data_IF_753272150712
#
_entry.id   IF_753272150712
#
_cell.length_a   1.000
_cell.length_b   1.000
_cell.length_c   1.000
_cell.angle_alpha   90.00
_cell.angle_beta   90.00
_cell.angle_gamma   90.00
#
_symmetry.space_group_name_H-M   'P 1'
#
loop_
_entity.id
_entity.type
_entity.pdbx_description
1 polymer ?
#
# COMPACT_ATOMS: atom_id res chain seq x y z
N UNK A 1 -36.30 0.66 0.34
CA UNK A 1 -35.39 0.82 1.93
C UNK A 1 -35.52 2.35 2.45
N UNK A 2 -36.39 3.09 2.81
CA UNK A 2 -35.98 4.67 2.82
C UNK A 2 -34.60 4.81 3.85
N UNK A 3 -33.42 5.58 3.67
CA UNK A 3 -32.52 5.93 3.59
C UNK A 3 -32.25 6.15 5.64
N UNK A 4 -32.99 6.93 5.44
CA UNK A 4 -33.63 7.56 7.06
C UNK A 4 -33.75 6.10 8.04
N UNK A 5 -35.09 5.23 7.68
CA UNK A 5 -35.35 4.34 8.19
C UNK A 5 -33.25 2.99 8.45
N UNK A 6 -32.70 2.83 6.97
CA UNK A 6 -31.60 2.37 7.17
C UNK A 6 -30.89 2.73 8.60
N UNK A 7 -30.24 3.80 8.36
CA UNK A 7 -29.49 4.39 9.01
C UNK A 7 -29.84 4.22 10.80
N UNK A 8 -30.94 4.05 10.37
CA UNK A 8 -31.67 4.19 12.03
C UNK A 8 -31.85 2.98 12.20
N UNK A 9 -31.87 2.18 12.01
CA UNK A 9 -31.81 0.32 12.22
C UNK A 9 -30.29 0.42 12.00
N UNK A 10 -29.36 0.55 11.34
CA UNK A 10 -27.40 0.19 11.03
C UNK A 10 -27.15 0.88 12.24
N UNK A 11 -27.89 1.85 12.89
CA UNK A 11 -26.84 2.71 14.24
C UNK A 11 -25.73 3.70 13.29
N UNK A 12 -26.26 3.97 12.18
CA UNK A 12 -25.43 5.25 11.51
C UNK A 12 -26.11 6.27 11.91
N UNK A 13 -24.80 7.04 12.21
CA UNK A 13 -25.24 8.69 12.01
C UNK A 13 -25.29 9.31 11.38
N UNK A 14 -24.88 10.71 11.08
CA UNK A 14 -25.21 11.54 10.30
C UNK A 14 -24.54 11.69 9.61
N UNK A 15 -23.32 11.55 9.29
CA UNK A 15 -22.25 11.62 8.33
C UNK A 15 -22.52 10.51 7.69
N UNK A 16 -22.45 8.85 8.22
CA UNK A 16 -22.41 8.32 7.44
C UNK A 16 -24.17 8.38 6.42
N UNK A 17 -25.25 8.90 6.88
CA UNK A 17 -26.45 9.59 6.18
C UNK A 17 -25.92 10.06 4.88
N UNK A 18 -24.93 11.58 5.23
CA UNK A 18 -24.35 12.09 4.28
C UNK A 18 -23.56 11.32 2.97
N UNK A 19 -22.74 10.55 3.31
CA UNK A 19 -22.06 9.59 2.51
C UNK A 19 -23.10 8.75 1.51
N UNK A 20 -24.00 7.87 2.29
CA UNK A 20 -25.03 7.32 1.71
C UNK A 20 -26.29 8.27 0.37
N UNK A 21 -26.77 9.27 1.04
CA UNK A 21 -27.65 9.87 0.40
C UNK A 21 -27.62 10.34 -1.10
N UNK A 22 -26.39 10.64 -1.56
CA UNK A 22 -26.02 11.26 -2.89
C UNK A 22 -26.07 9.67 -4.04
N UNK A 23 -25.99 8.68 -3.19
CA UNK A 23 -25.89 7.58 -4.02
C UNK A 23 -26.73 6.28 -3.87
N UNK A 24 -27.85 6.65 -2.59
CA UNK A 24 -28.88 5.93 -1.97
C UNK A 24 -29.84 5.32 -3.06
N UNK A 25 -30.37 5.95 -4.25
CA UNK A 25 -30.93 5.21 -5.18
C UNK A 25 -30.80 4.37 -5.91
N UNK A 26 -29.34 4.37 -6.31
CA UNK A 26 -28.71 3.71 -7.12
C UNK A 26 -27.97 1.70 -5.89
N UNK A 27 -27.86 2.23 -4.78
CA UNK A 27 -27.27 1.36 -4.22
C UNK A 27 -29.03 0.18 -4.00
N UNK A 28 -29.68 1.38 -3.69
CA UNK A 28 -31.90 0.14 -3.46
C UNK A 28 -31.41 -0.36 -4.54
N UNK A 29 -31.69 0.31 -6.18
CA UNK A 29 -31.74 -0.44 -7.58
C UNK A 29 -30.82 -1.73 -7.65
N UNK A 30 -29.42 -1.90 -7.07
CA UNK A 30 -28.79 -2.89 -7.33
C UNK A 30 -28.49 -3.66 -6.37
N UNK A 31 -28.71 -3.08 -4.68
CA UNK A 31 -28.27 -4.23 -3.94
C UNK A 31 -29.51 -5.57 -4.22
N UNK A 32 -28.89 -6.83 -4.48
CA UNK A 32 -29.88 -8.22 -4.29
C UNK A 32 -30.37 -8.40 -3.24
N UNK A 33 -31.68 -8.59 -3.28
CA UNK A 33 -32.36 -9.16 -2.70
C UNK A 33 -31.91 -10.75 -1.75
N UNK A 34 -32.39 -10.50 -0.32
CA UNK A 34 -32.13 -12.01 0.59
C UNK A 34 -30.51 -11.66 0.99
N UNK A 35 -30.32 -12.84 1.62
CA UNK A 35 -28.89 -13.27 2.15
C UNK A 35 -28.13 -12.83 1.04
N UNK A 36 -26.68 -12.60 1.05
CA UNK A 36 -25.73 -13.21 -0.49
C UNK A 36 -25.12 -13.81 -0.32
N UNK A 37 -24.92 -14.78 -1.18
CA UNK A 37 -23.88 -15.90 -1.45
C UNK A 37 -22.92 -15.78 -0.49
N UNK A 38 -21.88 -14.82 -0.56
CA UNK A 38 -20.48 -14.69 -0.01
C UNK A 38 -20.90 -14.94 1.67
N UNK A 39 -22.34 -14.80 2.17
CA UNK A 39 -22.61 -14.99 3.92
C UNK A 39 -23.05 -16.40 4.38
N UNK A 40 -23.19 -17.61 3.36
CA UNK A 40 -23.62 -18.94 3.21
C UNK A 40 -21.56 -19.77 3.36
N UNK A 41 -21.94 -20.42 4.95
CA UNK A 41 -21.19 -21.16 5.21
C UNK A 41 -20.43 -21.46 3.97
N UNK A 42 -20.60 -22.43 2.83
CA UNK A 42 -19.72 -23.23 1.76
C UNK A 42 -18.97 -22.09 1.37
N UNK A 43 -19.37 -20.75 1.35
CA UNK A 43 -18.29 -19.92 0.44
C UNK A 43 -17.44 -19.42 1.57
N UNK A 44 -17.27 -19.15 3.14
CA UNK A 44 -15.94 -19.00 3.49
C UNK A 44 -15.50 -20.05 4.36
N UNK A 45 -16.12 -21.18 4.20
CA UNK A 45 -15.22 -22.29 4.13
C UNK A 45 -14.35 -22.81 3.12
N UNK A 46 -14.97 -22.09 1.94
CA UNK A 46 -13.91 -22.32 0.63
C UNK A 46 -13.15 -21.47 0.55
N UNK A 47 -13.33 -19.97 1.00
CA UNK A 47 -12.53 -19.04 0.92
C UNK A 47 -11.19 -18.73 2.20
N UNK A 48 -12.09 -18.66 3.48
CA UNK A 48 -11.25 -18.13 4.67
C UNK A 48 -10.08 -18.45 4.69
N UNK A 49 -9.99 -19.48 4.47
CA UNK A 49 -8.40 -20.61 5.11
C UNK A 49 -7.19 -20.35 3.92
N UNK A 50 -7.98 -19.68 2.74
CA UNK A 50 -6.85 -18.96 1.77
C UNK A 50 -6.02 -17.99 2.41
N UNK A 51 -6.71 -17.01 3.47
CA UNK A 51 -6.08 -15.70 4.23
C UNK A 51 -5.01 -15.89 5.16
N UNK A 52 -5.32 -17.47 5.25
CA UNK A 52 -4.01 -17.38 7.17
C UNK A 52 -4.65 -16.76 7.92
N UNK A 53 -5.82 -16.30 8.06
CA UNK A 53 -6.51 -16.06 9.07
C UNK A 53 -6.44 -16.82 10.49
N UNK A 54 -6.71 -16.48 11.70
CA UNK A 54 -6.78 -17.13 13.23
C UNK A 54 -8.50 -18.15 12.88
N UNK A 55 -7.47 -19.28 13.60
CA UNK A 55 -8.95 -19.84 13.91
C UNK A 55 -10.13 -19.67 14.51
N UNK A 56 -10.94 -20.14 14.77
CA UNK A 56 -12.12 -19.85 15.23
C UNK A 56 -13.20 -18.31 14.46
N UNK A 57 -12.71 -18.26 13.16
CA UNK A 57 -13.62 -17.46 12.53
C UNK A 57 -14.78 -18.24 11.89
N UNK A 58 -15.18 -19.16 11.95
CA UNK A 58 -16.01 -19.68 11.15
C UNK A 58 -17.50 -19.35 12.31
N UNK A 59 -17.48 -19.76 13.74
CA UNK A 59 -18.58 -19.64 14.43
C UNK A 59 -18.50 -17.93 13.95
N UNK A 60 -17.63 -16.98 13.99
CA UNK A 60 -18.28 -15.06 14.36
C UNK A 60 -18.80 -15.31 12.99
N UNK A 61 -18.19 -16.22 12.32
CA UNK A 61 -19.06 -15.83 10.15
C UNK A 61 -20.44 -16.43 10.08
N UNK A 62 -20.45 -17.79 10.64
CA UNK A 62 -22.12 -18.19 11.21
C UNK A 62 -23.18 -17.01 11.89
N UNK A 63 -22.39 -16.29 12.99
CA UNK A 63 -23.09 -15.60 13.83
C UNK A 63 -23.38 -14.26 13.09
N UNK A 64 -22.59 -13.84 12.11
CA UNK A 64 -22.84 -12.94 11.43
C UNK A 64 -23.96 -13.45 10.29
N UNK A 65 -23.60 -13.96 9.80
CA UNK A 65 -25.02 -14.95 9.09
C UNK A 65 -26.10 -15.25 9.22
N UNK A 66 -26.18 -15.53 10.44
CA UNK A 66 -27.47 -15.39 11.30
C UNK A 66 -28.20 -14.58 11.71
N UNK A 67 -27.56 -13.06 12.02
CA UNK A 67 -28.56 -11.64 11.73
C UNK A 67 -28.52 -11.60 10.82
N UNK A 68 -28.01 -11.65 9.68
CA UNK A 68 -28.00 -11.49 8.10
C UNK A 68 -29.61 -11.76 7.52
N UNK A 69 -29.92 -13.37 7.84
CA UNK A 69 -30.74 -14.17 7.62
C UNK A 69 -32.03 -13.77 8.54
N UNK A 70 -31.79 -12.91 9.89
CA UNK A 70 -32.95 -12.74 10.38
C UNK A 70 -33.42 -11.36 10.43
N UNK A 71 -32.38 -10.17 9.73
CA UNK A 71 -31.84 -8.70 9.60
C UNK A 71 -32.58 -8.48 7.94
N UNK A 72 -33.36 -8.13 7.36
CA UNK A 72 -33.55 -7.19 5.90
C UNK A 72 -32.36 -6.33 5.49
N UNK A 73 -32.35 -5.77 7.08
CA UNK A 73 -31.55 -4.51 6.92
C UNK A 73 -30.14 -4.62 6.79
N UNK A 74 -29.63 -6.14 7.40
CA UNK A 74 -28.24 -6.13 7.67
C UNK A 74 -27.72 -6.96 6.53
N UNK A 75 -28.85 -7.95 5.92
CA UNK A 75 -28.90 -8.52 4.95
C UNK A 75 -28.42 -7.17 3.41
N UNK A 76 -29.99 -6.78 3.33
CA UNK A 76 -29.43 -5.51 2.35
C UNK A 76 -28.15 -4.95 2.56
N UNK A 77 -27.25 -4.20 3.80
CA UNK A 77 -26.18 -3.47 4.30
C UNK A 77 -25.05 -4.35 3.40
N UNK A 78 -24.78 -5.89 3.81
CA UNK A 78 -24.09 -6.87 3.08
C UNK A 78 -23.81 -6.99 1.64
N UNK A 79 -25.19 -6.65 0.63
CA UNK A 79 -25.58 -6.76 -0.44
C UNK A 79 -24.77 -5.10 -1.21
N UNK A 80 -25.31 -4.31 -0.35
CA UNK A 80 -24.73 -2.58 -0.76
C UNK A 80 -23.33 -2.93 -0.65
N UNK A 81 -22.62 -2.96 0.52
CA UNK A 81 -21.14 -3.06 0.64
C UNK A 81 -20.92 -4.04 -1.04
N UNK A 82 -20.83 -5.13 -0.99
CA UNK A 82 -20.32 -6.24 -1.80
C UNK A 82 -20.50 -5.31 -3.65
N UNK A 83 -21.86 -4.70 -3.88
CA UNK A 83 -22.15 -3.87 -5.16
C UNK A 83 -21.38 -2.98 -5.33
N UNK A 84 -21.27 -2.06 -4.36
CA UNK A 84 -20.62 -0.51 -4.11
C UNK A 84 -18.95 -0.68 -3.92
N UNK A 85 -18.30 -1.39 -3.39
CA UNK A 85 -16.91 -1.92 -3.28
C UNK A 85 -15.96 -2.81 -4.54
N UNK A 86 -17.38 -3.69 -5.34
CA UNK A 86 -16.58 -4.53 -5.99
C UNK A 86 -17.45 -4.69 -7.56
N UNK A 87 -18.94 -3.90 -7.50
CA UNK A 87 -19.73 -4.10 -8.92
C UNK A 87 -19.83 -3.19 -9.71
N UNK A 88 -19.69 -1.90 -8.79
CA UNK A 88 -20.33 -0.36 -9.67
C UNK A 88 -18.75 0.11 -10.01
N UNK A 89 -19.24 0.91 -11.22
CA UNK A 89 -18.28 1.14 -12.15
C UNK A 89 -18.40 2.78 -12.29
N UNK A 90 -18.28 4.32 -12.09
CA UNK A 90 -17.16 4.42 -10.67
C UNK A 90 -17.19 3.12 -9.92
N UNK A 91 -16.12 2.77 -8.86
CA UNK A 91 -16.89 2.31 -7.08
C UNK A 91 -17.98 3.66 -6.38
N UNK A 92 -18.28 2.98 -5.32
CA UNK A 92 -19.33 3.76 -4.60
C UNK A 92 -18.42 4.20 -3.43
N UNK A 93 -18.39 5.43 -2.89
CA UNK A 93 -17.61 5.77 -2.04
C UNK A 93 -17.72 5.33 -0.24
N UNK A 94 -17.91 4.23 -0.05
CA UNK A 94 -18.77 3.72 0.97
C UNK A 94 -17.51 3.09 1.87
N UNK A 95 -16.31 3.22 1.71
CA UNK A 95 -14.67 2.96 2.39
C UNK A 95 -15.01 3.92 3.57
N UNK A 96 -15.47 4.37 4.14
CA UNK A 96 -15.79 5.70 4.94
C UNK A 96 -16.73 5.25 6.20
N UNK A 97 -17.78 4.79 5.78
CA UNK A 97 -19.00 4.11 6.93
C UNK A 97 -17.86 3.45 7.96
N UNK A 98 -19.06 4.01 9.37
CA UNK A 98 -18.67 3.18 10.54
C UNK A 98 -18.85 2.03 10.74
N UNK A 99 -18.24 1.36 11.65
CA UNK A 99 -18.44 0.06 12.08
C UNK A 99 -20.04 0.04 12.61
N UNK A 100 -20.71 -1.29 12.17
CA UNK A 100 -21.94 -1.47 12.50
C UNK A 100 -22.27 -2.27 13.08
N UNK A 101 -22.04 -1.56 14.64
CA UNK A 101 -21.55 -1.99 15.79
C UNK A 101 -22.79 -2.24 16.64
N UNK A 102 -24.08 -1.38 16.24
CA UNK A 102 -25.40 -1.82 16.39
C UNK A 102 -25.99 -3.09 16.66
N UNK A 103 -25.57 -3.40 15.06
CA UNK A 103 -26.05 -4.87 14.79
C UNK A 103 -25.24 -5.80 14.73
N UNK A 104 -23.84 -6.14 14.56
CA UNK A 104 -23.73 -6.58 14.45
C UNK A 104 -22.54 -7.13 15.98
N UNK A 105 -22.52 -6.20 17.20
CA UNK A 105 -21.58 -5.76 18.10
C UNK A 105 -20.31 -5.87 18.02
N UNK A 106 -19.48 -6.86 18.30
CA UNK A 106 -17.76 -7.04 18.12
C UNK A 106 -17.48 -7.59 16.82
N UNK A 107 -18.55 -8.54 16.21
CA UNK A 107 -18.19 -9.22 14.80
C UNK A 107 -18.45 -7.77 13.68
N UNK A 108 -18.75 -6.85 13.86
CA UNK A 108 -18.94 -5.52 12.88
C UNK A 108 -17.60 -5.73 11.86
N UNK A 109 -16.72 -5.88 12.54
CA UNK A 109 -15.16 -6.58 11.58
C UNK A 109 -15.29 -7.76 10.89
N UNK A 110 -16.32 -8.58 11.46
CA UNK A 110 -16.13 -10.03 10.57
C UNK A 110 -17.32 -10.08 9.61
N UNK A 111 -18.21 -8.92 9.26
CA UNK A 111 -18.82 -8.78 8.41
C UNK A 111 -18.08 -8.02 7.16
N UNK A 112 -17.26 -6.57 7.84
CA UNK A 112 -16.52 -6.43 6.28
C UNK A 112 -15.56 -7.38 5.68
N UNK A 113 -15.11 -8.14 6.94
CA UNK A 113 -13.85 -9.41 5.75
C UNK A 113 -15.37 -10.22 4.96
N UNK A 114 -16.17 -10.71 5.53
CA UNK A 114 -17.38 -11.28 4.65
C UNK A 114 -17.66 -10.83 3.49
N UNK A 115 -17.43 -9.64 3.52
CA UNK A 115 -17.32 -8.50 2.53
C UNK A 115 -16.26 -8.82 1.75
N UNK A 116 -15.33 -8.08 2.12
CA UNK A 116 -13.64 -8.41 1.55
C UNK A 116 -13.14 -9.65 0.81
N UNK A 117 -14.09 -10.92 1.70
CA UNK A 117 -13.96 -12.17 1.02
C UNK A 117 -14.73 -12.35 -0.59
N UNK A 118 -15.45 -11.55 -0.40
CA UNK A 118 -16.58 -11.67 -1.84
C UNK A 118 -15.63 -11.70 -2.95
N UNK A 119 -14.67 -10.62 -2.97
CA UNK A 119 -13.33 -9.82 -4.00
C UNK A 119 -12.88 -11.12 -4.60
N UNK A 120 -12.86 -12.63 -4.19
CA UNK A 120 -11.92 -13.54 -4.28
C UNK A 120 -12.24 -14.00 -5.54
N UNK A 121 -13.27 -14.59 -5.48
CA UNK A 121 -14.31 -15.07 -6.66
C UNK A 121 -13.96 -14.63 -8.20
N UNK A 122 -13.99 -12.92 -7.97
CA UNK A 122 -14.03 -11.80 -8.65
C UNK A 122 -12.67 -12.02 -9.26
N UNK A 123 -11.85 -11.57 -8.00
CA UNK A 123 -10.00 -11.93 -8.60
C UNK A 123 -9.59 -13.23 -9.31
N UNK A 124 -10.39 -14.04 -9.02
CA UNK A 124 -10.31 -16.01 -9.46
C UNK A 124 -10.80 -15.57 -11.25
N UNK A 125 -11.65 -14.96 -11.79
CA UNK A 125 -12.19 -14.80 -12.45
C UNK A 125 -11.02 -13.58 -13.45
N UNK A 126 -10.38 -12.86 -12.88
CA UNK A 126 -9.37 -12.47 -13.15
C UNK A 126 -8.30 -12.83 -13.89
N UNK A 127 -8.06 -13.29 -13.15
CA UNK A 127 -6.54 -14.65 -12.75
C UNK A 127 -6.52 -15.71 -14.29
N UNK A 128 -8.05 -15.83 -14.16
CA UNK A 128 -8.26 -17.11 -15.13
C UNK A 128 -8.40 -16.57 -16.85
N UNK A 129 -8.86 -15.41 -16.71
CA UNK A 129 -8.73 -14.36 -18.19
C UNK A 129 -7.07 -14.00 -18.27
N UNK A 130 -6.38 -13.63 -17.86
CA UNK A 130 -5.31 -13.60 -18.07
C UNK A 130 -4.68 -14.87 -18.09
N UNK A 131 -4.63 -15.90 -18.12
CA UNK A 131 -4.04 -17.09 -17.81
C UNK A 131 -2.83 -17.50 -16.57
N UNK A 132 -3.33 -17.23 -15.66
CA UNK A 132 -2.43 -17.09 -14.32
C UNK A 132 -3.39 -18.13 -13.49
N UNK A 133 -2.08 -18.87 -12.68
CA UNK A 133 -2.82 -19.75 -12.16
C UNK A 133 -3.43 -19.19 -11.13
N UNK A 134 -4.29 -20.61 -10.33
CA UNK A 134 -5.09 -20.23 -9.18
C UNK A 134 -4.44 -20.34 -7.70
N UNK A 135 -2.75 -20.83 -8.12
CA UNK A 135 -2.24 -20.37 -6.78
C UNK A 135 -1.63 -19.00 -6.65
N UNK A 136 -1.76 -17.96 -7.54
CA UNK A 136 -1.68 -16.52 -7.07
C UNK A 136 -2.85 -15.86 -6.33
N UNK A 137 -4.09 -16.52 -6.76
CA UNK A 137 -5.17 -16.22 -5.66
C UNK A 137 -4.92 -16.33 -4.08
N UNK A 138 -4.84 -17.90 -3.91
CA UNK A 138 -4.44 -18.15 -2.77
C UNK A 138 -3.32 -16.78 -1.95
N UNK A 139 -2.04 -16.91 -2.86
CA UNK A 139 -1.04 -15.66 -2.38
C UNK A 139 -1.92 -14.19 -2.21
N UNK A 140 -2.82 -13.49 -3.04
CA UNK A 140 -3.38 -12.39 -2.54
C UNK A 140 -4.64 -12.58 -1.56
N UNK A 141 -5.42 -13.89 -1.64
CA UNK A 141 -5.98 -13.78 -0.11
C UNK A 141 -5.55 -13.93 0.76
N UNK A 142 -3.80 -14.40 1.37
CA UNK A 142 -3.09 -14.32 2.59
C UNK A 142 -3.14 -12.16 2.54
N UNK A 143 -3.46 -11.63 1.87
CA UNK A 143 -2.91 -9.93 2.12
C UNK A 143 -4.43 -10.03 3.33
N UNK A 144 -5.31 -10.40 3.13
CA UNK A 144 -6.55 -10.33 3.93
C UNK A 144 -6.37 -10.40 5.03
N UNK A 145 -5.55 -11.93 5.59
CA UNK A 145 -4.41 -12.33 6.69
C UNK A 145 -4.19 -10.86 7.63
N UNK A 146 -2.92 -10.39 6.79
CA UNK A 146 -2.37 -9.42 7.41
C UNK A 146 -3.47 -8.21 7.60
N UNK A 147 -4.46 -7.75 7.26
CA UNK A 147 -5.88 -6.44 7.20
C UNK A 147 -6.05 -7.46 8.50
N UNK A 148 -6.38 -8.59 9.31
CA UNK A 148 -7.26 -9.40 10.12
C UNK A 148 -6.21 -8.54 11.40
N UNK A 149 -4.67 -8.77 11.11
CA UNK A 149 -4.01 -8.82 12.33
C UNK A 149 -4.00 -7.12 12.39
N UNK A 150 -3.75 -6.29 11.31
CA UNK A 150 -4.18 -4.72 11.67
C UNK A 150 -5.27 -4.47 12.37
N UNK A 151 -6.36 -5.15 11.80
CA UNK A 151 -7.73 -4.56 12.34
C UNK A 151 -7.73 -5.00 14.34
N UNK A 152 -7.47 -6.21 14.13
CA UNK A 152 -7.33 -6.61 15.88
C UNK A 152 -6.32 -5.96 16.50
N UNK A 153 -5.49 -5.18 16.24
CA UNK A 153 -4.25 -4.66 17.09
C UNK A 153 -4.78 -3.27 17.14
N UNK A 154 -6.21 -2.63 16.25
CA UNK A 154 -6.65 -1.55 16.91
C UNK A 154 -8.06 -1.83 17.93
N UNK A 155 -8.38 -3.03 17.96
CA UNK A 155 -9.43 -3.64 18.75
C UNK A 155 -9.33 -4.68 19.51
N UNK A 156 -8.38 -4.43 20.65
CA UNK A 156 -8.49 -5.17 21.77
C UNK A 156 -8.15 -6.99 21.43
N UNK A 157 -7.61 -7.47 19.64
CA UNK A 157 -7.78 -8.52 19.38
C UNK A 157 -8.74 -9.12 18.91
N UNK A 158 -10.07 -8.56 18.92
CA UNK A 158 -10.99 -8.99 18.04
C UNK A 158 -10.55 -9.41 16.78
N UNK A 159 -10.92 -10.52 15.44
CA UNK A 159 -10.41 -10.25 14.30
C UNK A 159 -11.35 -9.29 13.81
N UNK A 160 -11.04 -9.32 12.41
CA UNK A 160 -12.16 -8.26 11.58
C UNK A 160 -11.58 -7.70 10.81
N UNK A 161 -12.28 -6.73 9.67
CA UNK A 161 -11.78 -5.87 8.55
C UNK A 161 -12.69 -4.87 8.35
N UNK A 162 -11.35 -3.51 8.26
CA UNK A 162 -11.71 -2.21 7.89
C UNK A 162 -12.20 -1.50 6.59
N UNK A 163 -13.44 -1.10 6.16
CA UNK A 163 -13.77 -0.84 4.98
C UNK A 163 -12.86 0.01 4.18
N UNK A 164 -12.04 0.66 5.30
CA UNK A 164 -10.94 1.61 4.03
C UNK A 164 -9.73 0.99 3.46
N UNK A 165 -9.84 -0.05 4.08
CA UNK A 165 -8.61 -1.12 3.52
C UNK A 165 -9.25 -1.77 2.27
N UNK A 166 -10.84 -2.22 2.57
CA UNK A 166 -11.47 -2.51 1.40
C UNK A 166 -11.38 -2.25 -0.18
N UNK A 167 -11.01 -0.83 -1.10
CA UNK A 167 -11.00 -0.55 -2.01
C UNK A 167 -9.27 -0.99 -2.88
N UNK A 168 -8.98 -1.66 -1.44
CA UNK A 168 -6.83 -2.29 -2.56
C UNK A 168 -7.73 -3.66 -3.47
N UNK A 169 -8.54 -4.54 -2.93
CA UNK A 169 -8.84 -5.48 -3.78
C UNK A 169 -9.50 -5.44 -5.20
N UNK A 170 -9.45 -4.43 -5.10
CA UNK A 170 -9.88 -3.88 -6.53
C UNK A 170 -8.91 -3.45 -7.38
N UNK A 171 -7.60 -3.47 -7.51
CA UNK A 171 -6.59 -3.72 -8.02
C UNK A 171 -6.11 -5.05 -8.47
N UNK A 172 -6.66 -6.20 -7.29
CA UNK A 172 -6.24 -7.36 -7.82
C UNK A 172 -7.16 -7.60 -8.98
N UNK A 173 -8.97 -7.19 -8.45
CA UNK A 173 -10.04 -7.67 -10.16
C UNK A 173 -9.82 -7.59 -10.74
N UNK A 174 -9.00 -6.02 -11.12
CA UNK A 174 -8.68 -5.38 -12.64
C UNK A 174 -7.57 -5.42 -13.12
N UNK A 175 -7.05 -6.54 -12.92
CA UNK A 175 -5.35 -7.13 -13.10
C UNK A 175 -4.62 -6.13 -12.84
N UNK A 176 -4.47 -5.48 -12.15
CA UNK A 176 -3.42 -4.03 -11.95
C UNK A 176 -2.23 -4.36 -10.79
N UNK A 177 -2.91 -5.83 -9.97
CA UNK A 177 -2.26 -5.86 -8.93
C UNK A 177 -1.77 -7.45 -8.49
N UNK A 178 -0.29 -7.69 -8.68
CA UNK A 178 -0.42 -9.36 -8.27
C UNK A 178 0.55 -9.48 -7.00
N UNK A 179 0.20 -10.22 -5.98
CA UNK A 179 0.94 -10.77 -5.38
C UNK A 179 1.84 -11.93 -5.13
N UNK A 180 3.48 -11.55 -5.54
CA UNK A 180 4.42 -12.39 -5.88
C UNK A 180 5.75 -13.01 -5.12
N UNK A 181 5.91 -14.12 -4.34
CA UNK A 181 6.39 -14.08 -3.58
C UNK A 181 5.82 -13.38 -1.99
N UNK A 182 7.00 -12.36 -1.01
CA UNK A 182 6.99 -11.90 -0.25
C UNK A 182 5.76 -10.16 -0.54
N UNK A 183 5.81 -10.06 -1.92
CA UNK A 183 5.67 -8.44 -2.17
C UNK A 183 4.49 -8.37 -3.36
N UNK A 184 3.48 -7.30 -3.21
CA UNK A 184 2.83 -6.81 -4.21
C UNK A 184 3.35 -5.93 -5.23
N UNK A 185 2.89 -5.85 -6.19
CA UNK A 185 3.33 -5.54 -7.65
C UNK A 185 2.19 -4.49 -7.89
N UNK A 186 1.98 -3.18 -8.47
CA UNK A 186 0.84 -2.74 -8.80
C UNK A 186 1.45 -2.35 -10.15
N UNK A 187 0.90 -1.95 -11.39
CA UNK A 187 1.69 -1.78 -12.63
C UNK A 187 0.90 -0.18 -12.71
N UNK A 188 2.00 0.61 -13.32
CA UNK A 188 1.69 1.56 -13.49
C UNK A 188 3.31 2.35 -13.91
N UNK A 189 3.20 3.84 -14.29
CA UNK A 189 4.43 4.01 -14.53
C UNK A 189 5.27 4.61 -13.71
N UNK A 190 6.67 5.39 -14.25
CA UNK A 190 7.72 6.20 -13.17
C UNK A 190 7.41 7.22 -12.83
N UNK A 191 7.03 7.45 -11.12
CA UNK A 191 5.95 8.05 -10.27
C UNK A 191 6.71 9.44 -10.44
N UNK A 192 5.63 10.45 -10.30
CA UNK A 192 6.32 12.11 -9.87
C UNK A 192 6.88 12.53 -8.63
N UNK A 193 6.66 11.44 -7.55
CA UNK A 193 7.10 11.83 -6.36
C UNK A 193 9.14 10.71 -6.20
N UNK A 194 9.22 10.07 -7.51
CA UNK A 194 10.45 9.86 -7.29
C UNK A 194 11.60 10.70 -8.57
N UNK A 195 12.63 10.89 -7.77
CA UNK A 195 13.85 11.76 -8.47
C UNK A 195 13.32 11.38 -9.95
N UNK A 196 14.13 12.04 -11.21
CA UNK A 196 14.43 11.55 -12.34
C UNK A 196 15.64 11.16 -12.61
N UNK A 197 15.60 10.18 -13.21
CA UNK A 197 16.73 9.12 -13.28
C UNK A 197 17.70 8.88 -14.78
N UNK A 198 19.00 9.03 -14.80
CA UNK A 198 19.58 9.32 -16.10
C UNK A 198 20.64 7.86 -16.22
N UNK A 199 20.47 7.42 -17.01
CA UNK A 199 21.68 6.35 -17.40
C UNK A 199 22.58 7.57 -18.36
N UNK A 200 23.95 6.99 -18.16
CA UNK A 200 24.83 6.87 -19.40
C UNK A 200 25.07 5.87 -19.80
N UNK A 201 25.35 5.97 -21.33
CA UNK A 201 25.43 4.95 -22.72
C UNK A 201 26.39 4.54 -22.60
N UNK A 202 27.83 5.00 -22.21
CA UNK A 202 29.21 4.50 -22.01
C UNK A 202 29.35 3.35 -20.94
N UNK A 203 29.17 3.56 -19.74
CA UNK A 203 29.40 2.86 -18.49
C UNK A 203 28.35 2.51 -17.28
N UNK A 204 27.34 2.65 -18.25
CA UNK A 204 25.91 2.57 -17.61
C UNK A 204 25.71 3.58 -16.10
N UNK A 205 26.50 4.23 -15.17
CA UNK A 205 26.16 4.83 -14.47
C UNK A 205 25.32 5.58 -14.07
N UNK A 206 24.67 5.92 -13.01
CA UNK A 206 23.27 6.48 -12.45
C UNK A 206 23.29 8.26 -12.05
N UNK A 207 22.56 8.90 -12.76
CA UNK A 207 22.48 10.19 -12.49
C UNK A 207 21.35 10.44 -12.15
N UNK A 208 21.46 10.44 -10.96
CA UNK A 208 19.30 10.92 -9.33
C UNK A 208 19.77 12.23 -9.70
N UNK A 209 18.25 13.35 -10.20
CA UNK A 209 18.48 14.30 -9.90
C UNK A 209 16.87 14.62 -9.37
N UNK A 210 16.74 15.70 -8.55
CA UNK A 210 15.79 16.19 -7.51
C UNK A 210 14.72 16.84 -8.95
N UNK A 211 13.73 16.20 -9.08
CA UNK A 211 12.57 17.39 -9.35
C UNK A 211 12.82 18.84 -9.24
N UNK A 212 11.93 19.64 -10.82
CA UNK A 212 12.10 21.14 -10.32
C UNK A 212 11.15 21.27 -8.81
N UNK A 213 11.48 22.23 -8.86
CA UNK A 213 10.22 23.01 -7.36
C UNK A 213 10.20 22.25 -6.36
N UNK A 214 11.44 20.87 -6.28
CA UNK A 214 11.36 20.52 -4.83
C UNK A 214 11.77 21.19 -3.60
N UNK A 215 10.75 21.19 -2.83
CA UNK A 215 11.29 22.08 -1.90
C UNK A 215 12.40 21.06 -0.68
N UNK A 216 13.00 21.80 0.07
CA UNK A 216 13.20 20.94 1.35
C UNK A 216 14.07 22.13 2.38
N UNK A 217 13.84 21.63 3.43
CA UNK A 217 14.44 21.70 4.63
C UNK A 217 16.42 21.90 4.63
N UNK A 218 16.61 22.35 6.10
CA UNK A 218 18.14 22.32 6.24
C UNK A 218 18.79 20.64 6.18
N UNK A 219 17.86 20.10 6.52
CA UNK A 219 18.31 18.78 6.84
C UNK A 219 18.39 17.82 5.53
N UNK A 220 17.81 18.04 4.68
CA UNK A 220 17.70 17.69 3.23
C UNK A 220 16.30 16.66 3.15
N UNK A 221 15.31 17.36 4.15
CA UNK A 221 13.72 16.67 4.12
C UNK A 221 12.95 17.70 2.96
N UNK A 222 12.11 16.80 2.79
CA UNK A 222 11.22 17.71 1.52
C UNK A 222 10.36 18.01 2.29
N UNK A 223 10.25 19.80 2.21
CA UNK A 223 8.72 19.94 2.71
C UNK A 223 7.50 20.83 1.58
N UNK A 224 6.50 21.66 2.02
CA UNK A 224 5.13 21.49 1.74
C UNK A 224 5.75 23.30 1.61
N UNK A 225 5.93 23.80 0.62
CA UNK A 225 6.62 25.45 0.68
C UNK A 225 5.14 26.25 0.73
N UNK A 226 4.19 25.90 0.91
CA UNK A 226 2.98 26.68 1.34
C UNK A 226 2.40 26.62 2.39
N UNK A 227 3.07 25.40 3.55
CA UNK A 227 3.60 25.75 4.57
C UNK A 227 4.67 25.90 5.25
N UNK A 228 5.49 25.68 4.84
CA UNK A 228 7.10 26.15 5.55
C UNK A 228 7.75 27.09 4.74
N UNK A 229 8.68 27.76 4.74
CA UNK A 229 9.49 28.19 4.22
C UNK A 229 10.98 27.29 3.93
N UNK A 230 10.98 26.84 3.00
CA UNK A 230 12.42 25.75 2.58
C UNK A 230 13.81 26.80 2.49
N UNK A 231 14.55 26.15 3.08
CA UNK A 231 16.08 25.64 2.93
C UNK A 231 16.57 26.53 1.64
N UNK A 232 16.06 25.55 0.90
CA UNK A 232 16.41 25.47 -1.29
C UNK A 232 15.47 25.33 -1.60
N UNK A 233 15.13 25.08 -2.93
CA UNK A 233 13.92 24.66 -3.99
C UNK A 233 15.61 23.92 -4.86
N UNK A 234 15.51 22.91 -4.96
CA UNK A 234 15.61 22.27 -6.32
C UNK A 234 15.37 22.61 -7.61
N UNK A 235 16.32 22.59 -8.92
CA UNK A 235 15.95 23.02 -9.80
C UNK A 235 16.35 22.14 -10.71
N UNK A 236 15.70 21.44 -12.02
CA UNK A 236 15.75 20.60 -13.02
C UNK A 236 15.41 21.30 -14.28
N UNK A 237 16.61 21.82 -15.36
CA UNK A 237 16.34 22.21 -16.09
C UNK A 237 16.93 21.48 -17.08
N UNK A 238 16.07 21.23 -18.15
CA UNK A 238 16.48 20.99 -20.14
C UNK A 238 16.91 21.71 -20.84
N UNK A 239 18.10 22.52 -21.55
CA UNK A 239 18.22 23.37 -22.48
C UNK A 239 19.57 22.93 -23.44
N UNK A 240 19.10 22.72 -24.41
CA UNK A 240 20.22 22.64 -25.70
C UNK A 240 20.88 21.31 -25.47
N UNK A 241 19.94 20.44 -25.23
CA UNK A 241 20.41 18.86 -25.34
C UNK A 241 20.85 18.55 -23.89
N UNK A 242 20.78 19.13 -22.85
CA UNK A 242 21.36 19.19 -21.50
C UNK A 242 20.54 18.95 -20.61
N UNK A 243 20.71 18.18 -19.81
CA UNK A 243 19.74 18.47 -18.57
C UNK A 243 20.72 18.75 -17.34
N UNK A 244 20.22 19.73 -16.52
CA UNK A 244 21.20 20.16 -15.53
C UNK A 244 20.36 20.22 -13.96
N UNK A 245 20.36 19.53 -12.82
CA UNK A 245 19.93 19.52 -11.37
C UNK A 245 20.43 19.23 -10.73
N UNK A 246 20.40 19.27 -9.39
CA UNK A 246 20.98 19.06 -7.94
C UNK A 246 20.51 17.60 -7.92
N UNK A 247 21.90 17.29 -7.81
CA UNK A 247 21.98 15.26 -7.26
C UNK A 247 20.59 14.77 -6.16
N UNK A 248 21.16 13.49 -6.41
CA UNK A 248 20.39 13.01 -4.78
C UNK A 248 21.36 11.78 -4.48
N UNK A 249 21.78 11.37 -3.23
CA UNK A 249 22.93 10.27 -2.78
C UNK A 249 21.90 9.21 -2.42
N UNK A 250 22.49 7.76 -2.53
CA UNK A 250 21.42 6.71 -2.31
C UNK A 250 21.24 6.59 -1.29
N UNK A 251 21.30 7.10 -0.25
CA UNK A 251 20.44 7.61 1.15
C UNK A 251 19.68 8.46 1.31
N UNK A 252 18.76 9.27 -0.36
CA UNK A 252 18.16 9.53 -0.58
C UNK A 252 17.75 11.15 0.09
N UNK A 253 19.11 12.11 0.01
CA UNK A 253 19.31 13.13 0.54
C UNK A 253 20.00 14.42 -1.06
N UNK A 254 19.39 15.17 -0.94
CA UNK A 254 19.52 16.22 -2.11
C UNK A 254 20.74 16.55 -1.39
N UNK A 255 22.12 16.62 -2.17
CA UNK A 255 23.09 17.52 -2.14
C UNK A 255 23.50 19.10 -2.63
N UNK A 256 22.56 19.90 -1.29
CA UNK A 256 22.87 20.75 -1.27
C UNK A 256 23.92 21.48 -2.01
N UNK A 257 23.80 22.98 -2.78
CA UNK A 257 24.93 23.77 -3.30
C UNK A 257 25.36 23.10 -4.64
N UNK A 258 24.97 21.59 -4.59
CA UNK A 258 26.09 21.13 -6.13
C UNK A 258 24.74 21.12 -7.15
N UNK A 259 25.39 21.38 -8.39
CA UNK A 259 24.60 21.04 -9.55
C UNK A 259 25.44 20.12 -10.75
N UNK A 260 24.92 19.62 -11.52
CA UNK A 260 25.14 18.32 -12.24
C UNK A 260 24.64 18.43 -13.65
N UNK A 261 25.09 18.78 -14.60
CA UNK A 261 25.29 18.82 -16.25
C UNK A 261 25.27 17.23 -16.66
N UNK A 262 24.45 16.73 -17.31
CA UNK A 262 24.34 15.54 -18.72
C UNK A 262 23.89 16.34 -19.50
N UNK A 263 25.06 15.64 -21.05
CA UNK A 263 24.72 15.68 -22.17
C UNK A 263 23.70 14.59 -22.61
N UNK A 264 22.68 14.82 -23.34
CA UNK A 264 22.00 14.00 -23.76
C UNK A 264 22.08 13.21 -24.77
N UNK A 265 23.12 13.22 -25.11
CA UNK A 265 24.03 12.17 -26.32
C UNK A 265 24.35 11.75 -26.00
N UNK A 266 25.01 11.46 -24.47
CA UNK A 266 25.97 10.77 -23.85
C UNK A 266 24.96 9.84 -22.25
N UNK A 267 23.54 10.76 -22.12
CA UNK A 267 22.71 10.39 -21.16
C UNK A 267 21.42 9.67 -21.80
N UNK A 268 20.59 8.99 -21.07
CA UNK A 268 19.23 8.52 -21.45
C UNK A 268 18.57 8.83 -20.62
N UNK A 269 17.23 8.69 -20.11
CA UNK A 269 16.15 8.84 -18.95
C UNK A 269 16.18 7.56 -18.77
N UNK A 270 16.27 6.90 -17.72
CA UNK A 270 16.07 5.56 -17.14
C UNK A 270 14.89 4.95 -17.82
N UNK A 271 13.71 5.53 -17.81
CA UNK A 271 12.72 4.82 -18.11
C UNK A 271 11.86 6.05 -19.15
N UNK A 272 11.01 5.48 -20.24
CA UNK A 272 10.35 5.93 -21.34
C UNK A 272 8.77 6.20 -20.52
N UNK A 273 7.66 7.06 -20.64
CA UNK A 273 6.54 7.24 -20.46
C UNK A 273 5.66 6.09 -20.48
N UNK A 274 5.82 5.31 -21.50
CA UNK A 274 4.58 3.75 -21.47
C UNK A 274 5.92 2.69 -20.92
N UNK A 275 6.76 2.64 -20.56
CA UNK A 275 7.55 1.91 -19.64
C UNK A 275 6.11 1.65 -18.44
N UNK A 276 6.53 0.21 -18.35
CA UNK A 276 5.90 -0.34 -16.91
C UNK A 276 6.56 -0.65 -16.14
N UNK A 277 6.63 0.02 -14.77
CA UNK A 277 7.50 0.40 -13.58
C UNK A 277 6.72 -0.23 -12.95
N UNK A 278 6.68 -1.70 -12.40
CA UNK A 278 5.75 -1.96 -11.10
C UNK A 278 6.30 -1.30 -9.57
N UNK A 279 5.11 -0.91 -9.06
CA UNK A 279 5.42 -0.25 -7.52
C UNK A 279 5.09 -1.33 -6.76
N UNK A 280 6.07 -1.65 -5.96
CA UNK A 280 6.19 -2.54 -4.77
C UNK A 280 5.34 -2.15 -3.26
N UNK A 281 4.35 -2.98 -3.07
CA UNK A 281 3.54 -2.60 -1.86
C UNK A 281 3.69 -3.90 -0.82
N UNK A 282 4.38 -3.40 0.60
CA UNK A 282 4.44 -4.65 1.01
C UNK A 282 3.19 -4.75 2.43
N UNK A 283 2.34 -5.89 2.08
CA UNK A 283 1.41 -6.56 3.03
C UNK A 283 1.98 -6.64 4.47
N UNK A 284 0.29 -6.52 5.30
CA UNK A 284 1.23 -7.33 6.92
C UNK A 284 1.32 -8.87 6.84
N UNK A 285 2.29 -8.92 7.67
CA UNK A 285 2.85 -10.77 7.89
C UNK A 285 4.14 -11.03 7.25
N UNK A 286 4.41 -12.00 7.55
CA UNK A 286 5.13 -13.17 6.63
C UNK A 286 6.97 -12.63 6.84
N UNK A 287 7.00 -11.42 7.42
CA UNK A 287 8.45 -11.27 7.66
C UNK A 287 9.41 -10.44 6.47
N UNK A 288 10.49 -10.16 6.32
CA UNK A 288 10.72 -9.28 4.83
C UNK A 288 12.37 -9.29 4.94
N UNK A 289 12.84 -10.79 5.54
CA UNK A 289 14.16 -11.08 5.31
C UNK A 289 14.70 -10.56 3.70
N UNK A 290 15.95 -10.16 3.71
CA UNK A 290 16.98 -9.99 2.66
C UNK A 290 16.56 -11.39 1.12
N UNK A 291 16.53 -12.26 1.54
CA UNK A 291 16.35 -13.38 0.78
C UNK A 291 14.45 -13.47 0.45
N UNK A 292 13.81 -12.93 0.93
CA UNK A 292 12.69 -13.20 0.71
C UNK A 292 12.07 -12.20 -0.07
N UNK A 293 12.51 -10.98 0.00
CA UNK A 293 12.71 -9.64 -0.92
C UNK A 293 13.26 -9.90 -1.94
N UNK A 294 14.69 -10.26 -2.22
CA UNK A 294 15.36 -10.74 -3.25
C UNK A 294 14.24 -11.89 -4.19
N UNK A 295 13.88 -12.95 -3.38
CA UNK A 295 13.09 -13.61 -4.51
C UNK A 295 12.19 -13.39 -4.66
N UNK A 296 11.08 -12.32 -3.78
CA UNK A 296 9.95 -11.82 -4.75
C UNK A 296 10.08 -10.88 -6.13
N UNK A 297 11.33 -10.18 -5.88
CA UNK A 297 11.49 -9.29 -7.38
C UNK A 297 12.23 -9.88 -8.15
N UNK A 298 13.02 -11.60 -8.03
CA UNK A 298 12.97 -11.94 -9.27
C UNK A 298 11.88 -12.98 -9.56
N UNK A 299 11.07 -13.38 -8.96
CA UNK A 299 10.04 -13.73 -9.37
C UNK A 299 8.99 -12.85 -9.90
N UNK A 300 9.25 -11.85 -9.80
CA UNK A 300 7.90 -10.52 -10.49
C UNK A 300 8.45 -10.40 -11.42
N UNK A 301 10.04 -10.51 -11.72
CA UNK A 301 11.02 -10.10 -13.29
C UNK A 301 10.36 -11.15 -14.33
N UNK A 302 9.99 -12.73 -13.45
CA UNK A 302 9.70 -13.50 -14.54
C UNK A 302 8.32 -14.22 -14.85
N UNK A 303 7.12 -13.51 -13.83
CA UNK A 303 6.30 -13.12 -13.73
C UNK A 303 5.25 -12.27 -14.80
N UNK A 304 6.18 -11.06 -14.84
CA UNK A 304 5.57 -9.88 -15.73
C UNK A 304 6.17 -10.15 -17.26
N UNK A 305 7.20 -10.71 -17.04
CA UNK A 305 7.92 -11.17 -18.74
C UNK A 305 6.67 -12.52 -19.26
N UNK A 306 6.26 -13.19 -18.48
CA UNK A 306 5.26 -14.24 -18.75
C UNK A 306 4.14 -14.01 -19.28
N UNK A 307 3.35 -13.33 -18.24
CA UNK A 307 2.22 -12.69 -18.48
C UNK A 307 1.36 -11.46 -19.06
N UNK A 308 2.77 -10.74 -19.36
CA UNK A 308 2.18 -9.13 -19.87
C UNK A 308 3.61 -9.04 -20.55
N UNK A 309 4.35 -9.47 -21.05
CA UNK A 309 5.76 -9.77 -21.86
C UNK A 309 6.37 -8.39 -21.87
N UNK A 310 6.21 -8.30 -20.61
CA UNK A 310 6.90 -7.01 -20.19
C UNK A 310 8.86 -7.16 -19.48
N UNK A 311 9.41 -6.27 -20.07
CA UNK A 311 10.71 -6.42 -19.25
C UNK A 311 10.66 -5.02 -18.19
N UNK A 312 11.13 -5.68 -16.70
CA UNK A 312 11.10 -4.51 -15.84
C UNK A 312 12.05 -4.27 -15.43
N UNK A 313 12.20 -2.72 -15.66
CA UNK A 313 13.51 -1.74 -15.92
C UNK A 313 14.14 -1.79 -14.74
N UNK A 314 12.96 -1.34 -13.71
CA UNK A 314 12.99 -0.70 -12.08
C UNK A 314 11.91 -1.21 -11.23
N UNK A 315 12.07 -1.55 -10.03
CA UNK A 315 11.11 -1.34 -9.15
C UNK A 315 10.67 -0.21 -8.28
N UNK A 316 9.82 0.05 -7.80
CA UNK A 316 9.67 1.19 -6.90
C UNK A 316 9.09 1.19 -6.17
N UNK A 317 9.20 2.50 -4.71
CA UNK A 317 8.15 2.15 -3.68
C UNK A 317 8.17 3.23 -3.05
N UNK A 318 6.97 4.00 -2.63
CA UNK A 318 6.66 5.06 -1.83
C UNK A 318 5.95 4.58 -0.32
N UNK A 319 6.45 4.43 0.95
CA UNK A 319 6.55 4.17 2.02
C UNK A 319 7.08 4.65 3.60
N UNK A 320 6.41 4.53 4.68
CA UNK A 320 6.76 4.50 5.67
C UNK A 320 7.82 3.71 6.16
N UNK A 321 8.04 2.44 5.40
CA UNK A 321 9.34 1.84 5.82
C UNK A 321 10.36 2.10 5.24
N UNK A 322 10.09 3.47 4.51
CA UNK A 322 11.73 4.01 4.08
C UNK A 322 11.54 5.06 4.66
N UNK A 323 11.40 5.36 6.13
CA UNK A 323 11.43 6.40 7.25
C UNK A 323 13.35 6.20 7.39
N UNK A 324 13.96 7.51 7.13
CA UNK A 324 15.36 7.14 7.23
C UNK A 324 15.50 6.49 8.90
N UNK A 325 14.67 7.49 9.90
CA UNK A 325 14.92 7.12 11.20
C UNK A 325 15.13 5.42 11.50
N UNK A 326 14.86 4.68 10.47
CA UNK A 326 14.80 3.05 11.12
C UNK A 326 16.42 2.37 11.04
N UNK A 327 17.05 2.95 9.98
CA UNK A 327 18.18 2.34 9.90
C UNK A 327 18.93 2.93 11.52
N UNK A 328 18.83 3.55 12.39
CA UNK A 328 19.19 4.45 13.43
C UNK A 328 18.88 3.56 14.34
N UNK A 329 17.15 3.33 14.37
CA UNK A 329 16.17 3.07 15.55
C UNK A 329 16.04 1.65 15.87
N UNK A 330 16.38 1.07 14.30
CA UNK A 330 16.38 -0.81 14.23
C UNK A 330 17.03 -0.91 13.27
N UNK A 331 18.87 -0.81 13.55
CA UNK A 331 19.56 -1.02 12.43
C UNK A 331 19.35 -2.71 12.07
N UNK A 332 19.58 -3.64 12.68
CA UNK A 332 19.45 -4.90 12.54
C UNK A 332 18.08 -5.79 11.87
N UNK A 333 16.70 -4.39 12.04
CA UNK A 333 15.88 -5.30 11.10
C UNK A 333 15.95 -5.08 9.68
N UNK A 334 14.92 -5.99 9.28
CA UNK A 334 14.88 -6.09 8.13
C UNK A 334 14.24 -4.78 7.36
N UNK A 335 13.58 -3.76 7.99
CA UNK A 335 13.25 -2.00 7.71
C UNK A 335 14.95 -2.18 6.99
N UNK A 336 15.51 -1.63 7.76
CA UNK A 336 16.89 -1.05 7.99
C UNK A 336 17.71 -1.85 6.78
N UNK A 337 17.57 -3.23 6.50
CA UNK A 337 17.90 -3.71 5.86
C UNK A 337 17.86 -3.56 4.36
N UNK A 338 16.46 -3.49 3.97
CA UNK A 338 15.93 -3.53 3.21
C UNK A 338 16.44 -1.79 2.36
N UNK A 339 16.25 -1.00 2.97
CA UNK A 339 16.77 0.82 2.91
C UNK A 339 17.78 0.64 2.61
N UNK A 340 19.15 -0.39 2.85
CA UNK A 340 20.32 -0.41 2.61
C UNK A 340 20.79 -0.64 1.03
N UNK A 341 19.82 -1.94 0.53
CA UNK A 341 19.90 -2.05 -0.73
C UNK A 341 18.93 -1.65 -1.28
N UNK A 342 18.58 -0.50 -1.89
CA UNK A 342 18.02 0.28 -2.84
C UNK A 342 18.47 1.69 -3.05
N UNK A 343 18.13 2.18 -4.21
CA UNK A 343 18.20 3.62 -4.08
C UNK A 343 17.47 4.43 -3.37
N UNK A 344 17.25 4.89 -1.98
CA UNK A 344 16.51 6.15 -1.69
C UNK A 344 16.20 7.19 -2.44
N UNK A 345 14.99 7.51 -2.96
CA UNK A 345 14.49 9.13 -3.09
C UNK A 345 14.37 10.09 -1.65
N UNK A 346 14.44 11.40 -1.78
CA UNK A 346 14.21 12.01 -1.05
C UNK A 346 12.93 11.57 0.16
N UNK A 347 12.24 11.90 1.23
CA UNK A 347 11.33 11.57 1.85
C UNK A 347 10.12 12.42 1.55
N UNK A 348 8.90 11.89 1.16
CA UNK A 348 7.73 12.52 1.13
C UNK A 348 7.43 14.10 2.11
N UNK A 349 7.01 14.57 1.83
CA UNK A 349 6.60 15.82 2.58
C UNK A 349 5.93 14.84 3.84
N UNK A 350 5.94 15.35 5.26
CA UNK A 350 5.75 15.20 6.40
C UNK A 350 3.89 15.17 6.53
N UNK A 351 3.14 14.40 6.34
CA UNK A 351 1.87 14.59 6.39
C UNK A 351 1.22 13.37 6.97
N UNK A 352 0.26 13.51 7.91
CA UNK A 352 -0.40 12.75 9.03
C UNK A 352 0.78 11.90 9.76
N UNK A 353 0.20 10.42 10.03
CA UNK A 353 0.92 9.92 11.12
C UNK A 353 2.07 8.32 10.03
N UNK A 354 2.61 8.70 9.25
CA UNK A 354 2.80 7.61 8.52
C UNK A 354 3.15 5.99 8.82
N UNK A 355 2.70 4.78 8.75
CA UNK A 355 3.35 4.01 9.59
C UNK A 355 2.04 3.50 10.77
N UNK A 356 1.57 4.26 11.05
CA UNK A 356 1.02 4.06 12.72
C UNK A 356 -0.25 3.19 12.05
N UNK A 357 -1.15 3.40 11.36
CA UNK A 357 -2.17 2.83 10.63
C UNK A 357 -1.49 0.95 10.74
N UNK A 358 -0.37 0.83 9.68
CA UNK A 358 -0.27 -0.25 9.83
C UNK A 358 0.21 -0.48 11.04
N UNK A 359 1.00 0.05 11.60
CA UNK A 359 1.38 -1.20 13.12
C UNK A 359 0.48 -1.35 14.35
N UNK A 360 -0.52 -0.30 14.78
CA UNK A 360 -1.64 0.06 15.60
C UNK A 360 -3.23 -0.31 14.68
N UNK A 361 -3.17 -0.57 13.89
CA UNK A 361 -4.38 -0.44 13.05
C UNK A 361 -5.71 0.49 13.21
N UNK A 362 -4.65 1.92 13.35
CA UNK A 362 -5.23 3.54 14.04
C UNK A 362 -4.42 4.17 13.98
N UNK A 363 -4.68 5.66 13.77
CA UNK A 363 -3.61 6.81 13.25
C UNK A 363 -4.08 7.81 14.45
N UNK A 364 -5.10 7.46 15.06
CA UNK A 364 -6.23 8.92 15.85
C UNK A 364 -5.56 9.09 17.37
N UNK A 365 -4.11 8.40 17.43
CA UNK A 365 -3.46 7.61 19.02
C UNK A 365 -2.58 8.70 18.77
N UNK A 366 -2.06 8.57 20.15
CA UNK A 366 -0.55 8.80 20.55
C UNK A 366 0.26 7.30 20.73
N UNK A 367 1.29 7.11 19.66
CA UNK A 367 1.60 5.65 20.19
C UNK A 367 2.06 5.20 21.45
N UNK A 368 2.45 6.08 21.95
CA UNK A 368 3.09 6.10 23.61
C UNK A 368 2.24 5.52 24.88
N UNK A 369 0.46 6.05 24.46
CA UNK A 369 -0.16 5.42 24.26
C UNK A 369 -0.97 4.39 24.93
N UNK A 370 -0.11 3.33 23.59
CA UNK A 370 -0.57 1.95 23.15
C UNK A 370 0.03 1.13 23.58
N UNK A 371 -0.67 -0.20 23.22
CA UNK A 371 0.12 -1.40 23.53
C UNK A 371 1.78 -1.38 22.97
N UNK A 372 2.82 -1.79 23.67
CA UNK A 372 4.07 -1.62 23.23
C UNK A 372 4.91 -2.77 23.28
N UNK A 373 4.17 -3.91 22.16
CA UNK A 373 4.61 -5.56 22.45
C UNK A 373 5.92 -5.43 21.17
N UNK A 374 6.95 -4.78 20.76
CA UNK A 374 7.92 -4.89 19.78
C UNK A 374 8.64 -4.15 20.07
N UNK A 375 10.03 -4.25 19.12
CA UNK A 375 11.08 -3.16 19.15
C UNK A 375 10.25 -1.94 18.22
N UNK A 376 9.68 -2.35 17.32
CA UNK A 376 8.96 -1.40 16.32
C UNK A 376 8.74 -0.34 16.95
N UNK A 377 7.56 -0.81 17.87
CA UNK A 377 6.44 0.44 18.41
C UNK A 377 7.40 0.83 19.76
N UNK A 378 8.83 0.40 20.60
CA UNK A 378 9.78 0.99 21.04
C UNK A 378 9.99 2.06 20.38
N UNK A 379 10.35 1.56 18.95
CA UNK A 379 11.16 2.62 18.03
C UNK A 379 9.57 4.02 18.34
N UNK A 380 8.70 3.21 17.34
CA UNK A 380 7.62 4.79 17.44
C UNK A 380 7.63 5.44 18.67
N UNK A 381 7.37 5.12 19.43
CA UNK A 381 7.70 5.75 20.97
C UNK A 381 8.99 7.21 21.02
N UNK A 382 10.06 6.33 20.85
CA UNK A 382 11.23 7.35 20.59
C UNK A 382 11.53 8.25 20.33
N UNK A 383 10.40 8.00 18.91
CA UNK A 383 10.61 9.21 18.30
C UNK A 383 9.79 10.31 18.57
N UNK A 384 8.41 9.83 19.25
CA UNK A 384 7.27 10.72 19.67
C UNK A 384 8.18 11.38 21.26
N UNK A 385 8.88 10.18 21.51
CA UNK A 385 9.80 11.09 23.13
C UNK A 385 10.46 12.55 22.66
N UNK A 386 11.12 12.11 21.29
CA UNK A 386 11.99 13.45 20.93
C UNK A 386 11.60 14.12 20.02
N UNK A 387 10.18 14.66 20.02
CA UNK A 387 9.63 15.42 18.83
C UNK A 387 9.67 14.95 17.44
N UNK A 388 10.14 14.48 17.28
CA UNK A 388 10.51 14.21 15.81
C UNK A 388 9.43 13.36 14.82
N UNK A 389 9.21 14.10 14.01
CA UNK A 389 8.01 13.55 12.88
C UNK A 389 8.28 12.56 12.87
N UNK A 390 7.03 11.47 12.23
CA UNK A 390 7.45 10.25 11.42
C UNK A 390 7.11 10.64 10.71
N UNK A 391 8.45 10.37 9.06
CA UNK A 391 8.49 10.20 7.65
C UNK A 391 8.47 8.67 6.83
N UNK A 392 7.77 9.37 5.61
CA UNK A 392 7.66 8.34 4.28
C UNK A 392 8.99 8.65 3.22
N UNK A 393 9.56 7.30 3.03
CA UNK A 393 10.70 7.81 2.09
C UNK A 393 9.58 6.73 0.52
N UNK A 394 10.56 7.11 -0.65
CA UNK A 394 10.33 6.65 -1.56
C UNK A 394 12.26 5.95 -2.02
N UNK A 395 11.92 5.03 -2.91
CA UNK A 395 12.92 3.95 -3.61
C UNK A 395 12.73 3.47 -5.24
N UNK A 396 13.68 3.22 -5.55
CA UNK A 396 13.74 2.38 -6.84
C UNK A 396 15.37 1.43 -6.34
N UNK A 397 14.98 0.12 -7.60
CA UNK A 397 15.82 -0.92 -7.64
C UNK A 397 16.09 -1.17 -8.96
N UNK A 398 16.83 -0.78 -9.87
CA UNK A 398 17.15 -1.43 -10.76
C UNK A 398 16.85 -3.11 -11.32
N UNK A 399 16.37 -3.79 -12.02
CA UNK A 399 16.11 -5.20 -12.37
C UNK A 399 17.36 -5.83 -12.38
N UNK A 400 18.36 -5.06 -13.34
CA UNK A 400 19.58 -5.69 -13.96
C UNK A 400 20.36 -5.50 -12.66
N UNK A 401 20.24 -4.78 -11.45
CA UNK A 401 21.04 -5.07 -10.39
C UNK A 401 20.97 -5.57 -9.25
N UNK A 402 19.58 -6.79 -9.53
CA UNK A 402 18.90 -7.60 -8.18
C UNK A 402 20.23 -8.57 -8.28
N UNK A 403 21.23 -8.95 -9.06
CA UNK A 403 22.43 -9.66 -9.41
C UNK A 403 23.27 -9.11 -7.79
N UNK A 404 23.46 -8.01 -8.13
CA UNK A 404 24.24 -7.32 -6.51
C UNK A 404 23.39 -7.34 -5.10
N UNK A 405 21.84 -7.67 -5.02
CA UNK A 405 21.31 -7.26 -3.78
C UNK A 405 21.65 -8.20 -2.77
N UNK A 406 21.88 -7.56 -1.49
CA UNK A 406 22.40 -7.90 -0.49
C UNK A 406 23.78 -7.61 -0.32
N UNK A 407 24.34 -6.64 -1.13
CA UNK A 407 25.81 -5.54 -0.87
C UNK A 407 25.93 -4.09 -0.81
N UNK A 408 24.76 -3.55 -1.01
CA UNK A 408 24.77 -2.61 -0.69
C UNK A 408 24.90 -1.45 -1.58
N UNK A 409 24.80 -2.19 -3.37
CA UNK A 409 25.28 -1.69 -4.34
C UNK A 409 25.66 -0.38 -4.85
N UNK A 410 24.38 0.16 -4.79
CA UNK A 410 24.02 1.70 -4.78
C UNK A 410 24.79 2.74 -3.83
N UNK A 411 24.89 2.64 -2.64
CA UNK A 411 25.84 3.31 -1.34
C UNK A 411 27.55 2.43 -2.04
N UNK A 412 27.70 1.55 -2.47
CA UNK A 412 29.32 1.36 -2.13
C UNK A 412 29.79 2.43 -3.75
N UNK A 413 28.84 1.75 -4.50
CA UNK A 413 29.39 2.70 -5.96
C UNK A 413 29.50 3.93 -5.79
N UNK A 414 28.64 5.16 -5.05
CA UNK A 414 28.72 6.21 -4.63
C UNK A 414 29.88 6.68 -3.64
N UNK A 415 30.17 5.43 -3.04
CA UNK A 415 31.46 6.10 -2.15
C UNK A 415 32.78 5.98 -2.85
N UNK A 416 32.62 5.19 -3.65
CA UNK A 416 34.15 5.59 -5.10
C UNK A 416 34.22 6.17 -6.05
N UNK A 417 33.02 6.73 -6.14
CA UNK A 417 33.16 8.40 -7.41
C UNK A 417 33.31 9.48 -6.34
#
# INVERSE_FOLDING_TARGET
MELKTFCNEMGFGIEAEKILFPVWDKLCEHAAPGVPEFMKHDFYEKYYPMTGGPDGMMERMDAVSKIAAENPCAAFYASLLHYALFQARPGVPVSNLPLSGKVFGENAGVLNLMVALSSLPLTGKTLERLGIPERYLRDIASWLGGTIQIYAAAHDGIPGHTLTQTPWLRWHMDGKLFRIGRLEYLFGGWPEWLPVVYRNRKDGKLAVLCRDQWAFDKDGFRVDPEKETPAFIARLKELDGKITGTPVTPEGFPVSGRKVTLDLRDWFPLCAAWDQIPSVHIPGGGGMSREAVKSSLLEAKQFFRKYFSTDVKAFVCGSWIFNPAWEKELPDSNLADFSRQVYKGPCFPPGGGPGLFFVYGRDDKDPRTLPCVSSLHKAFCRIYERGEPLRSGAMFILADDLKHYGTEYYRRMYRTE
#
